data_IF_143695692888
#
_entry.id   IF_143695692888
#
_cell.length_a   1.000
_cell.length_b   1.000
_cell.length_c   1.000
_cell.angle_alpha   90.00
_cell.angle_beta   90.00
_cell.angle_gamma   90.00
#
_symmetry.space_group_name_H-M   'P 1'
#
loop_
_entity.id
_entity.type
_entity.pdbx_description
1 polymer ?
#
# COMPACT_ATOMS: atom_id res chain seq x y z
N UNK A 1 -16.00 6.82 -4.12
CA UNK A 1 -14.87 6.47 -4.07
C UNK A 1 -14.50 6.16 -4.88
N UNK A 2 -13.04 6.22 -5.58
CA UNK A 2 -12.41 5.46 -6.92
C UNK A 2 -11.35 4.51 -6.08
N UNK A 3 -11.69 3.03 -6.79
CA UNK A 3 -10.80 2.18 -6.77
C UNK A 3 -9.33 1.94 -7.62
N UNK A 4 -8.33 1.92 -7.38
CA UNK A 4 -7.03 1.57 -8.66
C UNK A 4 -6.31 0.15 -8.07
N UNK A 5 -6.00 -0.49 -9.19
CA UNK A 5 -5.46 -1.76 -8.29
C UNK A 5 -4.10 -1.91 -9.69
N UNK A 6 -2.87 -1.69 -8.52
CA UNK A 6 -1.51 -2.25 -9.72
C UNK A 6 -1.00 -3.38 -9.08
N UNK A 7 -0.63 -4.08 -9.91
CA UNK A 7 -0.18 -5.61 -9.47
C UNK A 7 1.82 -5.26 -10.28
N UNK A 8 2.54 -5.69 -9.17
CA UNK A 8 3.92 -5.69 -9.60
C UNK A 8 4.57 -7.42 -9.11
N UNK A 9 6.23 -7.32 -9.14
CA UNK A 9 6.78 -8.45 -8.86
C UNK A 9 7.30 -8.90 -7.72
N UNK A 10 7.39 -7.10 -7.06
CA UNK A 10 7.87 -7.10 -5.72
C UNK A 10 7.55 -6.40 -4.74
N UNK A 11 6.85 -7.40 -3.82
CA UNK A 11 6.25 -7.03 -2.30
C UNK A 11 7.06 -6.23 -1.27
N UNK A 12 8.54 -6.39 -1.20
CA UNK A 12 9.61 -5.85 -0.90
C UNK A 12 9.33 -4.55 -1.19
N UNK A 13 9.59 -3.96 -2.72
CA UNK A 13 10.01 -2.33 -3.19
C UNK A 13 8.76 -1.98 -2.79
N UNK A 14 6.82 -2.63 -2.60
CA UNK A 14 5.76 -1.78 -2.47
C UNK A 14 6.27 -1.22 -1.28
N UNK A 15 6.63 -2.68 -0.22
CA UNK A 15 6.35 -2.03 1.23
C UNK A 15 7.76 -0.86 1.75
N UNK A 16 8.96 -1.48 0.75
CA UNK A 16 9.72 0.12 0.96
C UNK A 16 9.68 1.23 0.64
N UNK A 17 8.48 1.15 -0.53
CA UNK A 17 7.98 3.05 -1.10
C UNK A 17 7.17 3.74 0.20
N UNK A 18 6.27 2.45 0.55
CA UNK A 18 5.44 3.00 1.73
C UNK A 18 5.92 3.09 2.91
N UNK A 19 6.54 2.48 3.18
CA UNK A 19 7.89 3.07 4.82
C UNK A 19 8.60 3.99 4.02
N UNK A 20 9.20 4.11 3.16
CA UNK A 20 9.67 5.64 3.04
C UNK A 20 9.00 6.33 3.16
N UNK A 21 7.79 6.49 2.25
CA UNK A 21 6.29 7.66 2.82
C UNK A 21 6.35 7.75 4.05
N UNK A 22 6.18 6.91 4.62
CA UNK A 22 6.58 6.94 6.56
C UNK A 22 7.20 7.65 6.85
N UNK A 23 8.60 7.57 7.12
CA UNK A 23 9.78 7.76 6.96
C UNK A 23 9.96 9.68 6.16
N UNK A 24 9.06 10.03 5.19
CA UNK A 24 9.09 11.25 5.08
C UNK A 24 8.21 11.80 6.13
N UNK A 25 7.61 11.46 6.87
CA UNK A 25 6.38 12.20 7.14
C UNK A 25 4.97 12.44 6.04
N UNK A 26 4.92 11.60 5.14
CA UNK A 26 4.26 11.86 4.31
C UNK A 26 2.97 10.73 4.08
N UNK A 27 2.81 9.73 4.98
CA UNK A 27 2.49 8.55 4.94
C UNK A 27 2.06 8.37 7.03
N UNK A 28 0.36 7.66 7.17
CA UNK A 28 0.80 6.97 8.32
C UNK A 28 0.42 5.67 8.43
N UNK A 29 0.99 4.16 9.14
CA UNK A 29 0.87 3.33 8.59
C UNK A 29 -0.92 3.03 9.54
N UNK A 30 -1.51 2.93 9.21
CA UNK A 30 -3.41 2.80 9.60
C UNK A 30 -3.76 1.34 9.97
N UNK A 31 -3.12 0.10 9.49
CA UNK A 31 -3.96 -0.52 9.99
C UNK A 31 -2.68 -1.76 9.34
N UNK A 32 -2.59 -3.26 10.24
CA UNK A 32 -1.56 -4.27 10.21
C UNK A 32 -2.87 -5.50 9.84
N UNK A 33 -2.87 -5.85 9.17
CA UNK A 33 -4.01 -7.46 9.13
C UNK A 33 -3.15 -8.25 9.32
N UNK A 34 -3.45 -9.56 10.13
CA UNK A 34 -2.92 -10.62 10.19
C UNK A 34 -1.08 -10.87 10.01
N UNK A 35 -0.77 -9.94 11.15
CA UNK A 35 0.34 -9.68 11.14
C UNK A 35 1.24 -10.68 12.68
N UNK A 36 -0.24 -10.39 13.73
CA UNK A 36 -0.14 -11.32 15.30
C UNK A 36 0.94 -10.49 16.15
N UNK A 37 1.36 -9.04 15.28
CA UNK A 37 1.61 -8.03 16.49
C UNK A 37 1.29 -6.85 15.95
N UNK A 38 0.98 -5.58 16.96
CA UNK A 38 0.33 -4.56 16.91
C UNK A 38 0.75 -3.69 16.34
N UNK A 39 0.29 -2.71 14.96
CA UNK A 39 1.24 -1.96 14.55
C UNK A 39 2.56 -1.13 14.74
N UNK A 40 2.45 -0.78 16.12
CA UNK A 40 3.60 -0.15 16.56
C UNK A 40 4.86 -0.26 16.51
N UNK A 41 4.28 -2.15 17.02
CA UNK A 41 5.53 -3.18 17.24
C UNK A 41 5.96 -3.69 15.93
N UNK A 42 5.29 -3.00 14.46
CA UNK A 42 5.91 -3.79 13.50
C UNK A 42 6.87 -2.76 12.42
N UNK A 43 8.11 -3.70 12.75
CA UNK A 43 9.33 -2.90 11.94
C UNK A 43 8.95 -3.35 10.39
N UNK A 44 9.61 -2.73 9.29
CA UNK A 44 9.92 -3.18 8.57
C UNK A 44 10.44 -4.73 8.16
N UNK A 45 11.53 -5.32 8.52
CA UNK A 45 11.74 -6.32 8.55
C UNK A 45 10.23 -7.45 9.22
N UNK A 46 9.68 -7.15 9.67
CA UNK A 46 8.10 -7.90 10.30
C UNK A 46 7.24 -7.97 9.03
N UNK A 47 7.37 -6.76 8.70
CA UNK A 47 6.22 -6.66 7.17
C UNK A 47 7.07 -7.37 6.50
N UNK A 48 7.63 -7.72 5.79
CA UNK A 48 8.75 -8.12 4.43
C UNK A 48 8.70 -9.43 4.97
N UNK A 49 8.98 -9.54 5.98
CA UNK A 49 9.17 -11.84 5.81
C UNK A 49 8.15 -11.44 6.37
N UNK A 50 6.57 -11.56 6.40
CA UNK A 50 5.12 -11.96 6.18
C UNK A 50 5.21 -12.27 4.88
N UNK A 51 5.12 -11.56 3.63
CA UNK A 51 4.76 -11.09 3.06
C UNK A 51 5.93 -12.00 1.77
N UNK A 52 7.15 -12.11 2.02
CA UNK A 52 8.18 -12.98 1.79
C UNK A 52 8.29 -14.22 1.91
N UNK A 53 7.81 -15.00 3.50
CA UNK A 53 7.36 -16.20 3.33
C UNK A 53 6.09 -16.88 2.63
N UNK A 54 4.80 -16.02 2.24
CA UNK A 54 3.83 -16.12 1.40
C UNK A 54 4.25 -16.39 -0.14
N UNK A 55 5.18 -15.45 -0.36
CA UNK A 55 5.72 -15.43 -1.92
C UNK A 55 6.64 -16.86 -2.39
N UNK A 56 6.88 -17.11 -1.00
CA UNK A 56 8.01 -17.93 -1.47
C UNK A 56 7.23 -19.37 -1.49
N UNK A 57 5.97 -19.50 -0.62
CA UNK A 57 5.45 -20.92 -1.47
C UNK A 57 5.24 -20.88 -2.38
N UNK A 58 5.24 -20.29 -3.28
CA UNK A 58 4.60 -20.76 -5.12
C UNK A 58 5.53 -19.35 -5.78
N UNK A 59 6.63 -19.99 -5.84
CA UNK A 59 7.93 -18.99 -6.58
C UNK A 59 7.49 -19.13 -8.25
N UNK A 60 6.59 -19.45 -8.77
CA UNK A 60 5.93 -19.54 -9.84
C UNK A 60 4.70 -18.36 -10.27
N UNK A 61 4.68 -17.92 -9.51
CA UNK A 61 3.84 -16.72 -9.14
C UNK A 61 4.90 -15.46 -8.97
N UNK A 62 4.99 -14.61 -10.37
CA UNK A 62 6.21 -14.00 -11.38
C UNK A 62 5.28 -12.34 -10.34
N UNK A 63 4.16 -12.25 -10.63
CA UNK A 63 3.26 -11.14 -10.02
C UNK A 63 2.63 -11.18 -9.07
N UNK A 64 3.31 -11.19 -7.72
CA UNK A 64 2.66 -11.79 -6.71
C UNK A 64 2.11 -10.68 -5.56
N UNK A 65 2.65 -9.38 -6.23
CA UNK A 65 2.18 -7.92 -5.38
C UNK A 65 0.89 -7.36 -5.99
N UNK A 66 0.73 -6.93 -4.87
CA UNK A 66 -0.96 -6.14 -5.47
C UNK A 66 -0.70 -4.65 -4.19
N UNK A 67 -0.71 -3.69 -5.16
CA UNK A 67 -1.25 -2.09 -4.67
C UNK A 67 -2.55 -1.49 -4.78
N UNK A 68 -3.07 -1.21 -3.76
CA UNK A 68 -4.36 -0.76 -3.98
C UNK A 68 -4.57 0.57 -3.37
N UNK A 69 -5.16 1.35 -3.87
CA UNK A 69 -5.14 2.81 -3.72
C UNK A 69 -6.94 3.09 -3.72
N UNK A 70 -7.40 3.38 -2.74
CA UNK A 70 -8.79 4.05 -2.68
C UNK A 70 -9.10 5.13 -2.01
N UNK A 71 -9.30 6.05 -3.19
CA UNK A 71 -9.11 7.52 -3.34
C UNK A 71 -11.02 8.21 -3.14
N UNK A 72 -10.86 9.08 -2.07
CA UNK A 72 -12.13 9.38 -1.59
C UNK A 72 -12.19 11.19 -2.13
N UNK A 73 -13.25 11.43 -2.10
CA UNK A 73 -13.79 12.73 -2.86
C UNK A 73 -13.20 13.75 -1.62
N UNK A 74 -12.85 14.72 -1.83
CA UNK A 74 -11.82 15.69 -1.53
C UNK A 74 -13.01 16.57 -0.61
N UNK A 75 -13.80 16.66 -0.40
CA UNK A 75 -15.43 16.88 0.65
C UNK A 75 -14.82 16.00 1.83
N UNK A 76 -14.61 14.44 1.57
CA UNK A 76 -14.46 13.94 2.41
C UNK A 76 -14.66 13.84 3.90
N UNK A 77 -14.34 13.67 4.84
CA UNK A 77 -13.83 13.81 6.10
C UNK A 77 -13.94 12.52 7.26
N UNK A 78 -12.85 11.59 7.03
CA UNK A 78 -12.64 10.17 7.28
C UNK A 78 -12.08 10.14 8.43
N UNK A 79 -12.59 9.72 9.54
CA UNK A 79 -11.55 9.35 10.72
C UNK A 79 -10.56 8.03 10.38
N UNK A 80 -9.94 7.53 10.95
CA UNK A 80 -8.94 6.69 10.73
C UNK A 80 -9.52 5.61 11.03
N UNK A 81 -10.20 5.17 12.02
CA UNK A 81 -10.79 4.06 12.45
C UNK A 81 -12.35 3.63 11.10
N UNK A 82 -12.98 4.72 10.69
CA UNK A 82 -13.84 4.62 9.01
C UNK A 82 -12.48 4.07 8.69
N UNK A 83 -11.42 4.56 8.26
CA UNK A 83 -10.69 4.20 6.70
C UNK A 83 -10.25 2.74 6.68
N UNK A 84 -9.88 2.53 8.36
CA UNK A 84 -9.57 1.36 8.61
C UNK A 84 -10.80 -0.04 8.31
N UNK A 85 -11.97 0.38 8.74
CA UNK A 85 -12.80 -0.57 8.51
C UNK A 85 -13.16 -0.56 6.81
N UNK A 86 -13.33 0.69 6.52
CA UNK A 86 -13.25 0.43 4.98
C UNK A 86 -12.70 -0.24 4.25
N UNK A 87 -11.30 -0.25 4.33
CA UNK A 87 -10.28 -1.36 4.09
C UNK A 87 -10.43 -2.67 4.41
N UNK A 88 -10.83 -2.94 5.57
CA UNK A 88 -11.07 -4.55 5.73
C UNK A 88 -12.40 -4.83 4.98
N UNK A 89 -12.99 -4.20 5.11
CA UNK A 89 -14.30 -4.54 3.93
C UNK A 89 -13.97 -4.53 2.49
N UNK A 90 -13.57 -3.60 1.96
CA UNK A 90 -13.02 -3.49 0.48
C UNK A 90 -12.25 -5.00 0.19
N UNK A 91 -11.55 -5.39 1.35
CA UNK A 91 -10.54 -6.10 1.03
C UNK A 91 -11.41 -7.89 1.20
N UNK A 92 -12.04 -8.06 2.16
CA UNK A 92 -13.17 -9.36 1.96
C UNK A 92 -13.87 -9.40 0.39
N UNK A 93 -14.60 -7.98 0.21
CA UNK A 93 -15.25 -7.58 -1.56
C UNK A 93 -14.58 -8.11 -2.46
N UNK A 94 -13.31 -7.56 -2.16
CA UNK A 94 -12.27 -8.46 -3.63
C UNK A 94 -11.74 -9.84 -3.47
N UNK A 95 -12.03 -10.47 -2.10
CA UNK A 95 -11.30 -12.16 -2.28
C UNK A 95 -10.12 -12.26 -1.39
N UNK A 96 -9.43 -10.86 -0.75
CA UNK A 96 -8.74 -10.96 -0.11
C UNK A 96 -8.48 -10.68 1.23
N UNK A 97 -9.63 -11.23 1.91
CA UNK A 97 -10.01 -10.95 3.27
C UNK A 97 -8.79 -11.82 4.22
N UNK A 98 -8.85 -12.97 3.60
CA UNK A 98 -7.34 -13.81 4.68
C UNK A 98 -6.26 -13.59 3.92
N UNK A 99 -6.02 -13.04 3.24
CA UNK A 99 -4.34 -12.52 3.22
C UNK A 99 -3.54 -11.39 3.82
N UNK A 100 -2.87 -11.41 4.42
CA UNK A 100 -2.06 -9.89 5.19
C UNK A 100 -2.20 -8.86 4.43
N UNK A 101 -2.79 -7.87 5.13
CA UNK A 101 -2.27 -6.84 4.48
C UNK A 101 -1.84 -5.29 5.47
N UNK A 102 -1.33 -4.55 4.42
CA UNK A 102 -0.65 -2.96 5.39
C UNK A 102 -1.91 -2.16 4.65
N UNK A 103 -2.19 -1.09 5.41
CA UNK A 103 -2.80 -0.06 4.91
C UNK A 103 -2.29 1.04 5.74
N UNK A 104 -2.08 2.81 4.61
CA UNK A 104 -1.09 3.51 5.14
C UNK A 104 -2.53 4.99 4.53
N UNK A 105 -2.44 5.90 5.37
CA UNK A 105 -2.68 6.74 5.02
C UNK A 105 -2.11 7.80 4.42
N UNK A 106 -1.77 8.18 2.96
CA UNK A 106 -0.89 9.28 2.83
C UNK A 106 -1.74 10.23 3.09
N UNK A 107 -0.83 11.38 3.03
CA UNK A 107 -0.79 13.07 3.37
C UNK A 107 -0.35 13.90 2.18
N UNK A 108 0.08 13.38 0.77
CA UNK A 108 0.61 14.17 -0.36
C UNK A 108 -0.28 14.12 -1.61
N UNK A 109 -1.47 14.24 -0.68
CA UNK A 109 -2.42 14.66 -2.33
C UNK A 109 -3.37 15.49 -1.47
N UNK A 110 -4.18 16.23 -2.40
CA UNK A 110 -5.26 17.47 -2.06
C UNK A 110 -6.50 16.68 -1.72
N UNK A 111 -6.73 15.07 -1.45
CA UNK A 111 -8.06 14.41 -1.05
C UNK A 111 -7.38 13.41 -0.40
N UNK A 112 -8.37 12.74 0.66
CA UNK A 112 -8.26 11.63 1.40
C UNK A 112 -7.60 10.34 0.48
N UNK A 113 -7.12 9.70 0.45
CA UNK A 113 -6.67 8.15 -0.18
C UNK A 113 -5.70 7.43 0.98
N UNK A 114 -5.85 5.93 0.98
CA UNK A 114 -5.47 5.02 1.62
C UNK A 114 -4.54 4.24 0.26
N UNK A 115 -3.63 3.50 0.58
CA UNK A 115 -2.79 2.77 0.14
C UNK A 115 -2.72 1.03 0.96
N UNK A 116 -3.30 0.22 0.24
CA UNK A 116 -3.42 -0.89 0.82
C UNK A 116 -2.27 -1.86 0.12
N UNK A 117 -1.47 -2.72 0.69
CA UNK A 117 -0.11 -3.75 0.09
C UNK A 117 -0.95 -4.85 0.37
N UNK A 118 -0.71 -5.87 -0.37
CA UNK A 118 -0.36 -7.24 0.23
C UNK A 118 0.10 -8.05 -1.02
N UNK A 119 -0.67 -9.41 -0.98
CA UNK A 119 -0.19 -10.46 -2.07
C UNK A 119 -0.76 -11.33 -2.53
N UNK A 120 -1.19 -12.15 -3.94
CA UNK A 120 -2.01 -12.58 -4.24
C UNK A 120 -1.78 -14.40 -3.83
N UNK A 121 -0.59 -14.58 -3.02
CA UNK A 121 -0.32 -16.01 -3.03
C UNK A 121 -0.97 -16.22 -1.41
N UNK A 122 -1.59 -17.05 -1.37
CA UNK A 122 -2.25 -17.65 -0.20
C UNK A 122 -1.39 -18.60 0.43
N UNK A 123 -1.85 -19.08 1.84
CA UNK A 123 -1.13 -19.94 2.92
C UNK A 123 -0.95 -21.29 2.83
N UNK A 124 -2.21 -21.78 1.66
CA UNK A 124 -1.79 -22.59 1.03
C UNK A 124 -1.32 -23.24 -0.13
N UNK A 125 -0.51 -22.38 -0.75
CA UNK A 125 0.46 -22.01 -1.95
C UNK A 125 -0.24 -21.58 -2.91
N UNK A 126 -1.65 -21.44 -2.68
CA UNK A 126 -2.52 -21.32 -4.34
C UNK A 126 -2.63 -19.66 -4.68
N UNK A 127 -2.58 -19.64 -5.90
CA UNK A 127 -2.66 -17.92 -6.05
C UNK A 127 -4.21 -17.66 -6.36
N UNK A 128 -4.46 -16.20 -5.93
CA UNK A 128 -6.02 -15.57 -6.26
C UNK A 128 -6.00 -15.09 -6.91
N UNK A 129 -6.30 -15.25 -8.16
CA UNK A 129 -6.71 -15.02 -9.69
C UNK A 129 -7.02 -13.25 -9.78
N UNK A 130 -5.91 -12.67 -10.21
CA UNK A 130 -5.98 -11.04 -10.56
C UNK A 130 -6.90 -10.57 -11.34
N UNK A 131 -7.35 -11.53 -12.55
CA UNK A 131 -8.02 -11.03 -13.63
C UNK A 131 -8.96 -10.29 -13.55
N UNK A 132 -9.29 -9.49 -14.37
CA UNK A 132 -10.63 -8.72 -14.50
C UNK A 132 -11.00 -8.08 -12.70
N UNK A 133 -10.04 -8.39 -11.30
CA UNK A 133 -10.29 -8.06 -10.23
C UNK A 133 -10.80 -6.44 -10.25
N UNK A 134 -10.26 -5.61 -10.67
CA UNK A 134 -10.43 -4.19 -11.01
C UNK A 134 -11.95 -4.05 -11.44
N UNK A 135 -12.34 -4.66 -12.42
CA UNK A 135 -13.54 -4.12 -13.19
C UNK A 135 -14.38 -4.96 -12.66
N UNK A 136 -14.79 -6.01 -11.54
CA UNK A 136 -15.61 -6.88 -11.74
C UNK A 136 -15.59 -6.67 -9.92
N UNK A 137 -14.92 -7.09 -9.25
CA UNK A 137 -15.08 -7.19 -7.72
C UNK A 137 -14.71 -6.17 -7.13
N UNK A 138 -13.82 -5.61 -7.58
CA UNK A 138 -13.43 -3.93 -6.79
C UNK A 138 -14.45 -2.87 -7.53
N UNK A 139 -15.22 -2.61 -8.04
CA UNK A 139 -15.98 -2.20 -9.04
C UNK A 139 -17.39 -2.43 -8.58
N UNK A 140 -17.69 -3.48 -8.13
CA UNK A 140 -18.94 -3.91 -7.22
C UNK A 140 -18.66 -3.51 -6.00
N UNK A 141 -17.32 -3.97 -5.03
CA UNK A 141 -17.59 -3.41 -4.18
C UNK A 141 -16.96 -2.27 -3.32
N UNK A 142 -16.47 -1.05 -4.43
CA UNK A 142 -16.88 0.18 -4.12
C UNK A 142 -18.00 0.62 -3.77
N UNK A 143 -18.82 -0.26 -4.68
CA UNK A 143 -20.27 0.98 -5.19
C UNK A 143 -20.95 0.55 -3.82
N UNK A 144 -20.52 -1.06 -3.37
CA UNK A 144 -21.49 -1.16 -1.98
C UNK A 144 -21.25 -0.32 -0.70
N UNK A 145 -19.68 -0.04 -0.91
CA UNK A 145 -19.40 0.78 0.50
C UNK A 145 -19.54 1.96 -0.14
N UNK A 146 -19.82 2.52 -1.15
CA UNK A 146 -20.19 3.95 -1.32
C UNK A 146 -21.79 4.33 -0.60
N UNK A 147 -22.49 3.69 -0.96
CA UNK A 147 -24.12 3.04 -0.57
C UNK A 147 -23.85 3.09 1.44
N UNK A 148 -23.26 1.97 1.22
CA UNK A 148 -22.81 1.76 2.90
C UNK A 148 -22.52 2.55 3.45
N UNK A 149 -21.06 3.63 3.60
CA UNK A 149 -20.88 4.41 4.33
C UNK A 149 -21.11 5.84 4.15
N UNK A 150 -22.63 6.15 2.93
CA UNK A 150 -22.87 7.56 2.62
C UNK A 150 -21.91 8.05 1.71
N UNK A 151 -20.63 7.61 1.41
CA UNK A 151 -19.60 7.97 0.76
C UNK A 151 -20.60 9.12 -0.90
N UNK A 152 -19.62 10.03 -1.13
CA UNK A 152 -19.50 10.38 -2.47
C UNK A 152 -19.34 9.52 -3.45
N UNK A 153 -20.12 9.07 -4.50
CA UNK A 153 -20.17 8.10 -5.62
C UNK A 153 -19.55 8.79 -6.86
N UNK A 154 -18.43 7.82 -7.37
CA UNK A 154 -17.98 8.21 -8.47
C UNK A 154 -18.10 7.56 -9.50
N UNK A 155 -19.23 7.84 -9.57
CA UNK A 155 -19.75 7.40 -11.27
C UNK A 155 -20.98 8.30 -11.60
N UNK A 156 -20.41 8.78 -12.98
CA UNK A 156 -21.58 9.61 -13.52
C UNK A 156 -20.51 10.97 -13.58
N UNK A 157 -19.36 11.36 -12.65
CA UNK A 157 -18.47 12.06 -12.55
C UNK A 157 -17.29 12.08 -14.06
N UNK A 158 -17.70 13.31 -14.68
CA UNK A 158 -16.23 13.20 -15.62
C UNK A 158 -15.23 12.61 -15.41
N UNK A 159 -13.86 12.57 -16.06
CA UNK A 159 -12.57 11.91 -15.97
C UNK A 159 -11.70 12.81 -15.42
N UNK A 160 -11.77 13.16 -14.01
CA UNK A 160 -11.17 14.43 -13.50
C UNK A 160 -10.58 14.07 -12.25
N UNK A 161 -9.92 12.88 -12.27
CA UNK A 161 -8.93 12.56 -11.42
C UNK A 161 -7.69 11.76 -12.07
N UNK A 162 -6.81 12.78 -12.84
CA UNK A 162 -5.61 12.29 -13.39
C UNK A 162 -4.25 11.94 -12.00
N UNK A 163 -4.61 10.99 -11.43
CA UNK A 163 -4.00 10.49 -10.82
C UNK A 163 -2.58 10.02 -11.08
N UNK A 164 -1.40 11.13 -11.04
CA UNK A 164 0.10 10.57 -12.22
C UNK A 164 0.38 9.22 -11.71
N UNK A 165 0.80 8.11 -12.66
CA UNK A 165 1.07 6.84 -12.36
C UNK A 165 2.22 6.71 -10.94
N UNK A 166 2.61 6.26 -10.12
CA UNK A 166 3.51 6.17 -9.83
C UNK A 166 4.58 5.07 -10.17
N UNK A 167 5.04 5.32 -10.68
CA UNK A 167 6.60 4.85 -12.00
C UNK A 167 7.09 3.69 -10.62
N UNK A 168 6.72 2.51 -10.85
CA UNK A 168 7.40 1.66 -9.83
C UNK A 168 8.93 1.70 -9.92
N UNK A 169 9.69 2.29 -11.52
CA UNK A 169 11.00 2.49 -11.41
C UNK A 169 11.62 2.74 -10.66
N UNK A 170 11.07 4.42 -10.24
CA UNK A 170 11.38 5.27 -9.42
C UNK A 170 11.77 4.63 -7.92
N UNK A 171 11.13 3.45 -7.70
CA UNK A 171 11.49 2.66 -6.44
C UNK A 171 13.01 2.25 -6.49
N UNK A 172 13.62 1.85 -7.37
CA UNK A 172 15.41 1.72 -7.82
C UNK A 172 15.97 3.14 -7.86
N UNK A 173 15.21 4.07 -7.93
CA UNK A 173 16.09 4.86 -8.07
C UNK A 173 16.09 5.73 -6.64
N UNK A 174 15.40 5.51 -5.54
CA UNK A 174 15.39 6.08 -4.02
C UNK A 174 16.06 4.86 -3.64
N UNK A 175 16.31 3.97 -3.65
CA UNK A 175 17.24 2.76 -3.09
C UNK A 175 18.16 3.11 -3.42
N UNK A 176 19.07 3.73 -4.39
CA UNK A 176 20.20 3.82 -4.98
C UNK A 176 20.71 5.57 -4.63
N UNK A 177 20.09 6.46 -4.30
CA UNK A 177 19.94 7.48 -3.73
C UNK A 177 19.87 7.70 -1.88
N UNK A 178 19.08 6.81 -1.39
CA UNK A 178 19.46 6.57 -0.13
C UNK A 178 20.35 5.88 0.04
N UNK A 179 20.65 4.66 -0.46
CA UNK A 179 22.00 3.86 -0.48
C UNK A 179 23.46 5.17 -0.55
N UNK A 180 23.25 5.76 -1.19
CA UNK A 180 24.64 6.94 -1.49
C UNK A 180 24.39 7.72 -0.58
N UNK A 181 23.31 8.23 0.31
CA UNK A 181 22.97 9.19 1.52
C UNK A 181 23.38 8.60 2.73
N UNK A 182 23.42 7.10 3.10
CA UNK A 182 23.80 6.42 4.10
C UNK A 182 25.24 5.81 3.95
N UNK A 183 26.21 6.31 2.27
CA UNK A 183 27.80 6.12 2.66
C UNK A 183 27.95 7.08 2.96
N UNK A 184 27.48 8.55 2.70
CA UNK A 184 28.35 9.70 3.02
C UNK A 184 28.19 9.72 4.45
N UNK A 185 27.47 8.89 5.73
CA UNK A 185 27.07 9.49 6.98
C UNK A 185 28.42 8.82 7.53
N UNK A 186 29.41 7.95 6.73
CA UNK A 186 29.90 7.19 7.67
C UNK A 186 31.50 7.22 7.03
N UNK A 187 31.57 9.02 6.89
CA UNK A 187 33.23 9.08 6.36
C UNK A 187 33.32 10.11 7.90
N UNK A 188 33.88 10.06 8.68
CA UNK A 188 34.52 10.50 9.79
C UNK A 188 34.34 11.58 9.97
N UNK A 189 34.34 12.09 10.88
CA UNK A 189 34.66 13.26 11.63
C UNK A 189 36.32 13.90 11.71
N UNK A 190 36.72 14.55 11.03
CA UNK A 190 38.12 15.02 10.86
C UNK A 190 37.55 16.38 11.88
N UNK A 191 38.84 16.61 12.73
CA UNK A 191 38.58 17.06 13.67
C UNK A 191 40.09 18.27 13.38
N UNK A 192 40.02 19.52 12.75
CA UNK A 192 40.83 20.18 12.69
C UNK A 192 40.95 21.18 14.11
N UNK A 193 42.15 20.81 14.72
CA UNK A 193 42.70 21.55 15.53
C UNK A 193 43.48 22.89 15.00
N UNK A 194 42.98 24.33 15.71
CA UNK A 194 44.02 25.08 15.66
C UNK A 194 44.65 25.26 16.35
N UNK A 195 46.03 25.36 16.08
CA UNK A 195 47.00 26.24 17.22
C UNK A 195 47.36 27.23 16.05
#
# INVERSE_FOLDING_TARGET
>A
MVARILTGKSIRGLINYNESKVTLGTAIPILASRFGLDIEELELRHKVARFEHLTKLNSRVKTNAVHIMLNFDPTEILSVEKLQTIAVEYMAGIGFGEQPFLVYKHEDANHPHIHIVTTNVKADSSRIDLHNIGRVLSEQTRKELELKYNLVKAEGRGKEVAIAPVNIAMAHYVEISLGVINSFRNLGSVSFGLN
#
